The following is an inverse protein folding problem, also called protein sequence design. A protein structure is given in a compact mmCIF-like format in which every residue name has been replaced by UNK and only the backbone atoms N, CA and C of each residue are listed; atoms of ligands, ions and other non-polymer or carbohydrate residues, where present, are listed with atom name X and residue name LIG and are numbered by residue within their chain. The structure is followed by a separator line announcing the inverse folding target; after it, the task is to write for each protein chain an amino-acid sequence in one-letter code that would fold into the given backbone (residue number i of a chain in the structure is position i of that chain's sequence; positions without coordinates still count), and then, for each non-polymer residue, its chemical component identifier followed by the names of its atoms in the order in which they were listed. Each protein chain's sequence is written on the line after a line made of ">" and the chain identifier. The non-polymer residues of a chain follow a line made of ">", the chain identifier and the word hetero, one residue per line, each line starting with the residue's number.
data_IF_477215504952
#
_entry.id   IF_477215504952
#
_cell.length_a   1.000
_cell.length_b   1.000
_cell.length_c   1.000
_cell.angle_alpha   90.00
_cell.angle_beta   90.00
_cell.angle_gamma   90.00
#
_symmetry.space_group_name_H-M   'P 1'
#
loop_
_entity.id
_entity.type
_entity.pdbx_description
1 polymer ?
#
# COMPACT_ATOMS: atom_id res chain seq x y z
N UNK A 1 4.18 -44.08 -35.04
CA UNK A 1 4.19 -43.30 -35.59
C UNK A 1 5.67 -42.29 -36.15
N UNK A 2 5.45 -41.53 -37.20
CA UNK A 2 6.43 -41.06 -37.66
C UNK A 2 6.84 -40.20 -36.47
N UNK A 3 8.47 -39.36 -36.58
CA UNK A 3 9.44 -38.78 -36.24
C UNK A 3 8.31 -37.04 -36.23
N UNK A 4 8.31 -36.62 -37.27
CA UNK A 4 7.06 -35.70 -37.94
C UNK A 4 5.69 -35.28 -36.81
N UNK A 5 5.15 -37.01 -36.87
CA UNK A 5 4.06 -36.73 -35.98
C UNK A 5 4.27 -36.59 -34.44
N UNK A 6 5.26 -37.27 -34.13
CA UNK A 6 5.67 -36.63 -32.79
C UNK A 6 5.79 -35.13 -32.35
N UNK A 7 6.54 -34.77 -33.40
CA UNK A 7 6.62 -33.39 -33.04
C UNK A 7 5.93 -32.40 -33.26
N UNK A 8 4.76 -33.00 -34.19
CA UNK A 8 3.77 -31.75 -34.09
C UNK A 8 2.86 -32.02 -32.91
N UNK A 9 3.04 -33.50 -32.55
CA UNK A 9 1.67 -33.48 -31.26
C UNK A 9 2.42 -32.54 -29.98
N UNK A 10 3.93 -32.89 -29.85
CA UNK A 10 4.46 -31.88 -28.93
C UNK A 10 4.04 -30.52 -28.84
N UNK A 11 4.51 -30.27 -29.99
CA UNK A 11 4.61 -28.60 -29.78
C UNK A 11 2.82 -28.09 -30.15
N UNK A 12 2.06 -29.14 -30.47
CA UNK A 12 0.23 -28.75 -30.18
C UNK A 12 0.02 -28.63 -28.77
N UNK A 13 0.65 -29.76 -28.38
CA UNK A 13 0.25 -30.12 -26.36
C UNK A 13 1.14 -28.60 -26.18
N UNK A 14 2.10 -28.41 -26.31
CA UNK A 14 2.74 -27.28 -25.67
C UNK A 14 2.07 -25.64 -26.11
N UNK A 15 1.94 -25.67 -27.14
CA UNK A 15 1.35 -24.44 -27.65
C UNK A 15 -0.34 -24.57 -26.31
N UNK A 16 -0.98 -25.62 -26.26
CA UNK A 16 -1.84 -25.50 -26.28
C UNK A 16 -1.84 -25.31 -24.29
N UNK A 17 -1.09 -25.85 -23.83
CA UNK A 17 -0.89 -25.55 -22.66
C UNK A 17 -0.08 -23.89 -21.92
N UNK A 18 0.44 -23.45 -23.69
CA UNK A 18 0.66 -21.75 -22.99
C UNK A 18 -0.36 -21.42 -23.15
N UNK A 19 -1.65 -21.56 -24.11
CA UNK A 19 -2.67 -20.44 -24.14
C UNK A 19 -3.75 -21.05 -22.84
N UNK A 20 -3.93 -22.07 -22.72
CA UNK A 20 -4.63 -22.64 -21.02
C UNK A 20 -3.76 -21.61 -20.16
N UNK A 21 -2.57 -21.56 -19.62
CA UNK A 21 -1.74 -21.25 -18.61
C UNK A 21 -2.20 -19.39 -18.96
N UNK A 22 -1.93 -19.05 -19.93
CA UNK A 22 -2.27 -17.48 -20.16
C UNK A 22 -3.48 -17.23 -20.23
N UNK A 23 -4.48 -18.12 -20.15
CA UNK A 23 -6.35 -17.74 -19.96
C UNK A 23 -6.20 -17.48 -18.34
N UNK A 24 -5.58 -18.23 -17.79
CA UNK A 24 -6.02 -18.19 -16.22
C UNK A 24 -5.38 -16.55 -16.05
N UNK A 25 -6.94 -16.24 -15.21
CA UNK A 25 -6.84 -14.89 -14.50
C UNK A 25 -5.33 -14.77 -13.83
N UNK A 26 -4.59 -13.97 -14.53
CA UNK A 26 -2.90 -13.50 -14.11
C UNK A 26 -3.20 -11.84 -14.57
N UNK A 27 -3.31 -11.00 -13.66
CA UNK A 27 -3.76 -9.42 -14.02
C UNK A 27 -2.96 -8.48 -12.92
N UNK A 28 -2.02 -7.67 -13.46
CA UNK A 28 -0.82 -7.28 -12.90
C UNK A 28 -1.32 -6.33 -11.94
N UNK A 29 -2.00 -5.78 -11.75
CA UNK A 29 -2.80 -5.22 -10.09
C UNK A 29 -4.21 -5.68 -9.60
N UNK A 30 -4.14 -7.75 -10.48
CA UNK A 30 -5.56 -8.08 -9.79
C UNK A 30 -5.18 -8.51 -7.84
N UNK A 31 -3.94 -8.74 -7.94
CA UNK A 31 -3.90 -9.26 -6.62
C UNK A 31 -4.17 -8.10 -5.22
N UNK A 32 -4.25 -6.82 -5.39
CA UNK A 32 -4.45 -6.16 -4.06
C UNK A 32 -5.88 -5.22 -5.11
N UNK A 33 -6.30 -5.43 -6.23
CA UNK A 33 -7.40 -4.86 -6.53
C UNK A 33 -8.43 -5.94 -7.41
N UNK A 34 -9.51 -5.91 -7.11
CA UNK A 34 -10.31 -6.70 -7.76
C UNK A 34 -10.75 -6.35 -9.68
N UNK A 35 -10.96 -7.30 -10.47
CA UNK A 35 -9.96 -7.41 -11.98
C UNK A 35 -10.83 -5.88 -12.32
N UNK A 36 -9.70 -4.88 -12.91
CA UNK A 36 -9.50 -4.10 -13.71
C UNK A 36 -7.96 -4.27 -14.48
N UNK A 37 -8.07 -3.55 -15.85
CA UNK A 37 -6.63 -3.50 -16.73
C UNK A 37 -6.04 -2.49 -16.26
N UNK A 38 -4.73 -2.83 -15.74
CA UNK A 38 -4.17 -1.34 -15.82
C UNK A 38 -3.74 -0.41 -16.87
N UNK A 39 -3.76 0.96 -16.45
CA UNK A 39 -3.97 2.27 -17.38
C UNK A 39 -1.92 2.47 -17.54
N UNK A 40 -1.61 2.52 -18.83
CA UNK A 40 -0.42 2.50 -18.50
C UNK A 40 0.15 3.91 -19.38
N UNK A 41 0.65 4.94 -18.64
CA UNK A 41 0.89 6.15 -19.13
C UNK A 41 2.25 6.34 -19.16
N UNK A 42 2.80 6.36 -20.32
CA UNK A 42 4.17 6.89 -20.11
C UNK A 42 5.52 5.78 -19.87
N UNK A 43 5.17 4.66 -20.21
CA UNK A 43 5.75 3.13 -20.04
C UNK A 43 5.54 2.89 -18.11
N UNK A 44 4.63 4.23 -17.40
CA UNK A 44 4.52 3.85 -16.21
C UNK A 44 3.35 3.04 -15.54
N UNK A 45 2.71 2.01 -14.99
CA UNK A 45 1.93 1.18 -14.54
C UNK A 45 1.05 2.23 -13.48
N UNK A 46 -0.67 2.37 -13.86
CA UNK A 46 -1.11 2.85 -13.12
C UNK A 46 -2.14 1.72 -12.61
N UNK A 47 -2.73 0.82 -11.32
CA UNK A 47 -4.05 0.49 -11.42
C UNK A 47 -4.59 1.39 -11.69
N UNK A 48 -5.76 0.95 -12.71
CA UNK A 48 -6.99 1.54 -13.49
C UNK A 48 -7.70 2.54 -12.42
N UNK A 49 -8.50 3.03 -13.44
CA UNK A 49 -9.76 4.05 -13.02
C UNK A 49 -10.58 3.08 -12.25
N UNK A 50 -11.46 3.73 -10.70
CA UNK A 50 -11.84 3.07 -10.07
C UNK A 50 -12.27 1.68 -9.62
N UNK A 51 -10.78 1.47 -9.35
CA UNK A 51 -10.54 0.03 -8.66
C UNK A 51 -11.05 -0.02 -6.99
N UNK A 52 -11.69 -1.66 -7.44
CA UNK A 52 -12.07 -2.20 -6.08
C UNK A 52 -10.83 -2.51 -5.43
N UNK A 53 -10.30 -2.10 -4.22
CA UNK A 53 -9.45 -2.53 -3.25
C UNK A 53 -9.59 -4.00 -2.06
N UNK A 54 -8.77 -4.85 -2.75
CA UNK A 54 -9.31 -6.22 -1.38
C UNK A 54 -8.38 -6.16 0.00
N UNK A 55 -8.73 -6.25 0.68
CA UNK A 55 -8.27 -6.62 2.10
C UNK A 55 -7.67 -8.16 2.11
N UNK A 56 -6.06 -7.91 2.29
CA UNK A 56 -5.41 -9.24 2.57
C UNK A 56 -4.42 -8.73 3.53
N UNK A 57 -4.49 -10.43 4.18
CA UNK A 57 -3.82 -11.09 5.47
C UNK A 57 -2.17 -11.32 4.52
N UNK A 58 -1.23 -10.81 4.52
CA UNK A 58 0.18 -11.69 4.01
C UNK A 58 0.60 -13.36 4.61
N UNK A 59 -0.08 -13.26 5.76
CA UNK A 59 0.26 -14.56 6.36
C UNK A 59 -0.81 -15.94 5.25
N UNK A 60 -1.54 -15.56 4.77
CA UNK A 60 -2.63 -16.14 3.93
C UNK A 60 -1.69 -16.54 2.13
N UNK A 61 -1.15 -15.65 1.98
CA UNK A 61 -0.46 -15.31 1.08
C UNK A 61 0.77 -15.63 0.61
N UNK A 62 1.72 -16.97 0.20
CA UNK A 62 2.91 -16.46 0.44
C UNK A 62 3.39 -16.35 -0.97
N UNK A 63 4.47 -15.87 -0.45
CA UNK A 63 5.65 -14.95 -1.69
C UNK A 63 7.07 -15.69 -1.92
N UNK A 64 7.62 -15.58 -2.77
CA UNK A 64 9.08 -16.48 -2.52
C UNK A 64 10.45 -15.20 -2.03
N UNK A 65 9.63 -14.59 -1.47
CA UNK A 65 10.59 -12.91 -0.97
C UNK A 65 10.14 -13.09 0.23
N UNK A 66 11.02 -12.15 1.18
CA UNK A 66 11.06 -11.71 2.64
C UNK A 66 11.68 -10.15 2.33
N UNK A 67 10.69 -9.69 3.54
CA UNK A 67 11.23 -8.38 3.66
C UNK A 67 11.75 -8.27 5.37
N UNK A 68 12.86 -7.35 4.88
CA UNK A 68 13.74 -7.42 6.22
C UNK A 68 14.26 -5.20 6.19
N UNK A 69 13.68 -5.39 7.50
CA UNK A 69 14.01 -3.97 7.38
C UNK A 69 14.58 -3.57 8.43
N UNK A 70 15.82 -2.40 8.92
CA UNK A 70 16.66 -2.62 9.46
C UNK A 70 16.36 -0.25 10.52
N UNK A 71 16.11 -0.04 11.02
CA UNK A 71 16.29 1.52 11.84
C UNK A 71 17.74 2.02 11.15
N UNK A 72 17.45 2.93 11.05
CA UNK A 72 18.87 3.66 10.88
C UNK A 72 19.32 3.88 12.41
N UNK A 73 20.53 4.67 12.48
CA UNK A 73 21.24 4.68 13.61
C UNK A 73 20.61 6.20 14.48
N UNK A 74 20.15 7.04 13.72
CA UNK A 74 19.84 8.40 14.01
C UNK A 74 18.19 8.20 14.38
N UNK A 75 17.48 7.35 13.82
CA UNK A 75 16.08 6.74 14.38
C UNK A 75 15.20 7.95 13.47
N UNK A 76 15.84 8.61 12.27
CA UNK A 76 15.19 8.94 11.12
C UNK A 76 14.54 8.45 10.24
N UNK A 77 14.34 7.35 10.06
CA UNK A 77 13.87 6.25 9.06
C UNK A 77 15.05 5.03 9.04
N UNK A 78 15.42 4.19 8.23
CA UNK A 78 15.61 2.85 7.70
C UNK A 78 16.20 2.26 6.51
N UNK A 79 16.54 1.69 6.56
CA UNK A 79 17.23 0.63 5.14
C UNK A 79 15.97 -0.70 5.52
N UNK A 80 16.31 -1.02 3.82
CA UNK A 80 15.51 -2.27 3.78
C UNK A 80 15.97 -2.95 2.47
N UNK A 81 15.66 -4.54 2.74
CA UNK A 81 16.10 -5.20 1.83
C UNK A 81 14.72 -6.22 1.32
N UNK A 82 14.92 -6.38 0.38
CA UNK A 82 14.24 -7.70 0.04
C UNK A 82 14.62 -8.88 -0.69
N UNK A 83 14.64 -10.05 -0.05
CA UNK A 83 15.51 -11.28 -0.51
C UNK A 83 14.71 -12.35 -0.51
N UNK A 84 15.16 -13.47 -1.86
CA UNK A 84 14.21 -14.17 -2.19
C UNK A 84 14.49 -15.59 -1.17
N UNK A 85 13.39 -16.74 -1.47
CA UNK A 85 14.10 -17.87 -0.86
C UNK A 85 15.32 -18.30 -0.78
N UNK A 86 16.33 -18.52 -1.63
CA UNK A 86 17.88 -18.37 -0.97
C UNK A 86 18.51 -17.64 -0.41
N UNK A 87 17.94 -16.58 0.19
CA UNK A 87 18.38 -15.55 0.72
C UNK A 87 19.36 -14.35 0.13
N UNK A 88 18.82 -14.63 -1.63
CA UNK A 88 19.84 -13.61 -2.11
C UNK A 88 18.67 -12.21 -2.56
N UNK A 89 19.81 -10.83 -2.51
CA UNK A 89 18.77 -9.79 -3.02
C UNK A 89 18.08 -9.82 -4.08
N UNK A 90 16.72 -9.60 -3.96
CA UNK A 90 15.96 -8.81 -5.16
C UNK A 90 16.83 -7.14 -5.57
N UNK A 91 16.92 -6.88 -6.74
CA UNK A 91 17.95 -6.19 -7.00
C UNK A 91 16.60 -5.07 -7.52
N UNK A 92 17.14 -3.60 -7.46
CA UNK A 92 15.77 -2.30 -7.94
C UNK A 92 15.36 -2.72 -9.00
N UNK A 93 16.34 -3.78 -10.13
CA UNK A 93 15.59 -3.24 -11.48
C UNK A 93 14.63 -4.85 -11.22
N UNK A 94 14.62 -5.56 -10.79
CA UNK A 94 13.70 -6.53 -10.44
C UNK A 94 12.32 -5.52 -10.17
N UNK A 95 12.10 -4.43 -9.77
CA UNK A 95 11.23 -3.88 -9.61
C UNK A 95 10.26 -3.11 -10.81
N UNK A 96 9.03 -3.03 -11.17
CA UNK A 96 8.47 -2.19 -11.65
C UNK A 96 8.33 -0.99 -11.03
N UNK A 97 8.12 0.03 -12.16
CA UNK A 97 7.29 1.23 -11.84
C UNK A 97 5.93 0.96 -11.45
N UNK A 98 5.35 1.16 -10.80
CA UNK A 98 3.80 1.33 -10.02
C UNK A 98 3.41 2.31 -9.58
N UNK A 99 2.29 3.23 -10.06
CA UNK A 99 2.26 4.85 -9.38
C UNK A 99 3.35 5.37 -9.31
N UNK A 100 4.08 5.61 -10.22
CA UNK A 100 5.50 6.93 -10.15
C UNK A 100 6.85 5.78 -9.15
N UNK A 101 6.83 4.54 -8.55
CA UNK A 101 7.33 4.12 -7.24
C UNK A 101 7.76 2.97 -7.90
N UNK A 102 9.10 2.18 -7.26
CA UNK A 102 9.36 1.04 -7.53
C UNK A 102 8.61 -0.17 -6.33
N UNK A 103 8.39 0.62 -5.28
CA UNK A 103 8.28 -0.24 -3.80
C UNK A 103 7.23 1.15 -2.69
N UNK A 104 6.71 0.52 -2.77
CA UNK A 104 5.72 1.07 -1.21
C UNK A 104 6.07 0.76 0.16
N UNK A 105 5.92 1.81 0.70
CA UNK A 105 6.50 1.04 1.75
C UNK A 105 5.52 1.37 3.12
N UNK A 106 4.74 0.97 3.83
CA UNK A 106 3.74 1.01 4.92
C UNK A 106 4.07 0.86 5.84
N UNK A 107 3.91 1.66 7.26
CA UNK A 107 4.31 1.53 8.75
C UNK A 107 3.23 1.68 9.51
N UNK A 108 2.21 0.84 9.80
CA UNK A 108 1.40 0.92 10.96
C UNK A 108 1.91 0.55 11.94
N UNK A 109 2.38 2.10 12.96
CA UNK A 109 2.71 1.90 14.56
C UNK A 109 1.59 0.64 15.30
N UNK A 110 2.26 -0.60 16.10
CA UNK A 110 1.43 -1.40 16.87
C UNK A 110 1.66 -0.88 18.07
N UNK A 111 3.27 -0.35 18.63
CA UNK A 111 3.04 0.43 20.24
C UNK A 111 4.07 1.91 20.49
N UNK A 112 3.66 2.42 20.94
CA UNK A 112 4.05 4.20 21.49
C UNK A 112 3.03 5.03 20.81
N UNK A 113 2.36 4.47 19.90
CA UNK A 113 0.81 5.41 19.56
C UNK A 113 0.34 5.25 18.22
N UNK A 114 -0.35 6.07 17.85
CA UNK A 114 -0.92 5.71 16.34
C UNK A 114 -0.48 6.37 15.43
N UNK A 115 0.31 5.83 14.54
CA UNK A 115 0.96 6.76 13.42
C UNK A 115 0.73 5.62 12.27
N UNK A 116 0.77 6.32 10.87
CA UNK A 116 1.27 5.41 9.74
C UNK A 116 2.04 6.37 8.84
N UNK A 117 2.81 5.89 8.36
CA UNK A 117 3.65 5.80 6.85
C UNK A 117 3.47 5.52 5.77
N UNK A 118 3.59 6.09 4.87
CA UNK A 118 3.39 5.79 3.33
C UNK A 118 4.51 6.20 2.79
N UNK A 119 5.96 5.33 2.73
CA UNK A 119 6.97 5.59 2.12
C UNK A 119 7.46 5.33 0.87
N UNK A 120 8.13 6.20 0.35
CA UNK A 120 8.70 5.06 -1.12
C UNK A 120 10.39 5.23 -0.91
N UNK A 121 11.27 4.17 -0.65
CA UNK A 121 12.21 4.17 -0.47
C UNK A 121 13.18 4.01 -1.34
N UNK A 122 13.73 4.88 -1.54
CA UNK A 122 15.02 4.77 -2.52
C UNK A 122 15.86 3.56 -3.34
N UNK A 123 16.79 3.05 -4.12
CA UNK A 123 17.81 2.07 -4.14
C UNK A 123 18.67 2.44 -3.77
N UNK A 124 19.61 1.55 -3.50
CA UNK A 124 21.37 1.76 -3.49
C UNK A 124 22.35 1.18 -4.39
N UNK A 125 23.13 1.54 -4.59
CA UNK A 125 24.15 0.43 -4.94
C UNK A 125 24.68 -0.77 -4.91
N UNK A 126 24.27 -1.33 -3.42
CA UNK A 126 24.49 -2.48 -2.51
C UNK A 126 23.32 -3.28 -2.49
N UNK A 127 21.94 -2.72 -3.09
CA UNK A 127 20.99 -3.31 -3.41
C UNK A 127 19.81 -3.74 -2.39
N UNK A 128 20.39 -2.44 -1.04
CA UNK A 128 19.26 -1.91 0.07
C UNK A 128 18.74 -0.80 -0.64
N UNK A 129 17.84 -0.89 0.09
CA UNK A 129 16.87 0.62 -0.21
C UNK A 129 17.02 1.45 0.64
N UNK A 130 16.92 2.80 0.61
CA UNK A 130 16.86 3.58 2.27
C UNK A 130 15.72 4.34 2.19
N UNK A 131 15.22 4.63 3.33
CA UNK A 131 14.12 5.45 3.52
C UNK A 131 13.93 6.36 4.41
N UNK A 132 13.63 7.70 4.51
CA UNK A 132 13.09 8.47 5.68
C UNK A 132 12.07 8.69 5.75
N UNK A 133 11.99 8.91 7.25
CA UNK A 133 10.81 9.82 7.92
C UNK A 133 10.39 10.97 7.50
N UNK A 134 9.60 11.64 7.43
CA UNK A 134 9.04 12.88 7.20
C UNK A 134 9.73 14.05 8.54
N UNK A 135 10.07 15.05 7.54
CA UNK A 135 10.86 16.05 9.13
C UNK A 135 10.13 16.33 10.53
N UNK A 136 8.85 16.70 10.01
CA UNK A 136 8.30 16.95 11.40
C UNK A 136 7.60 15.21 12.17
N UNK A 137 8.08 14.17 11.46
CA UNK A 137 7.25 13.15 12.40
C UNK A 137 8.07 12.33 12.89
N UNK A 138 9.49 12.69 12.17
CA UNK A 138 11.43 12.18 13.08
C UNK A 138 11.19 13.12 14.12
N UNK A 139 11.10 14.81 13.89
CA UNK A 139 11.25 15.60 15.25
C UNK A 139 9.75 15.09 16.64
N UNK A 140 8.83 14.03 16.49
CA UNK A 140 7.89 13.86 17.40
C UNK A 140 7.78 12.68 17.62
N UNK A 141 8.92 11.21 16.53
CA UNK A 141 8.53 10.37 17.26
C UNK A 141 9.45 9.62 18.39
N UNK A 142 8.54 9.14 19.04
CA UNK A 142 8.85 8.93 20.62
C UNK A 142 9.84 7.05 20.16
N UNK A 143 9.97 6.50 18.99
CA UNK A 143 10.09 4.73 18.80
C UNK A 143 9.05 4.20 19.10
N UNK A 144 8.63 3.10 18.59
CA UNK A 144 8.08 2.09 18.83
C UNK A 144 7.76 0.77 17.79
N UNK A 145 7.09 0.33 17.99
CA UNK A 145 7.23 -1.17 17.43
C UNK A 145 5.87 -0.94 15.81
N UNK A 146 6.43 -1.10 14.67
CA UNK A 146 5.50 -0.75 13.81
C UNK A 146 5.51 -2.17 13.27
N UNK A 147 4.52 -2.72 12.34
CA UNK A 147 3.56 -3.66 11.34
C UNK A 147 4.40 -2.85 10.24
N UNK A 148 4.80 -3.59 9.10
CA UNK A 148 5.79 -3.03 8.27
C UNK A 148 5.04 -3.73 7.03
N UNK A 149 4.50 -3.30 6.21
CA UNK A 149 4.19 -3.70 4.88
C UNK A 149 4.85 -3.34 3.47
N UNK A 150 5.32 -4.01 2.81
CA UNK A 150 5.72 -3.70 1.21
C UNK A 150 5.07 -4.36 0.46
N UNK A 151 4.26 -3.15 -0.78
CA UNK A 151 3.84 -3.85 -1.75
C UNK A 151 4.62 -2.95 -2.89
N UNK A 152 5.08 -4.11 -3.77
CA UNK A 152 5.89 -3.55 -5.17
C UNK A 152 4.99 -4.76 -6.21
N UNK A 153 5.53 -4.32 -7.75
CA UNK A 153 5.64 -5.61 -8.84
C UNK A 153 6.86 -6.03 -9.08
N UNK A 154 7.12 -7.69 -9.46
CA UNK A 154 8.20 -7.36 -9.71
C UNK A 154 8.30 -7.91 -11.43
N UNK A 155 9.09 -7.27 -11.80
CA UNK A 155 9.46 -7.05 -13.18
C UNK A 155 9.25 -7.47 -14.18
N UNK A 156 10.10 -9.08 -13.92
CA UNK A 156 9.81 -10.08 -14.74
C UNK A 156 8.21 -10.91 -14.81
N UNK A 157 8.03 -11.04 -13.73
CA UNK A 157 6.20 -11.81 -13.52
C UNK A 157 5.42 -10.70 -13.66
N UNK A 158 5.57 -9.77 -13.57
CA UNK A 158 4.61 -8.31 -13.32
C UNK A 158 3.22 -8.44 -12.31
N UNK A 159 3.87 -9.70 -11.55
CA UNK A 159 2.74 -9.84 -10.39
C UNK A 159 3.16 -8.70 -9.16
N UNK A 160 2.08 -8.36 -8.49
CA UNK A 160 1.72 -7.90 -7.22
C UNK A 160 2.46 -8.38 -6.15
N UNK A 161 3.51 -8.04 -5.37
CA UNK A 161 3.72 -8.72 -4.40
C UNK A 161 3.77 -7.97 -3.22
N UNK A 162 3.64 -8.67 -1.63
CA UNK A 162 2.31 -8.68 -0.66
C UNK A 162 3.92 -8.97 0.19
N UNK A 163 4.65 -7.94 1.10
CA UNK A 163 5.28 -8.66 1.84
C UNK A 163 4.82 -7.95 3.42
N UNK A 164 5.28 -8.75 4.55
CA UNK A 164 5.04 -8.23 5.80
C UNK A 164 6.24 -8.32 6.65
N UNK A 165 6.38 -7.84 7.64
CA UNK A 165 7.53 -7.95 8.89
C UNK A 165 7.02 -6.80 10.01
N UNK A 166 7.69 -7.20 11.15
CA UNK A 166 7.82 -6.36 12.29
C UNK A 166 9.14 -5.39 12.41
N UNK A 167 9.03 -4.52 13.06
CA UNK A 167 10.31 -3.45 13.15
C UNK A 167 9.97 -2.67 14.13
N UNK A 168 10.88 -2.53 15.18
CA UNK A 168 11.41 -1.97 16.03
C UNK A 168 12.39 -0.74 16.36
N UNK A 169 11.81 0.54 15.98
CA UNK A 169 12.29 1.45 16.46
C UNK A 169 12.94 2.05 18.15
N UNK A 170 13.75 1.55 18.38
CA UNK A 170 14.01 1.98 20.02
C UNK A 170 13.70 3.40 20.21
N UNK A 171 13.22 3.11 22.16
CA UNK A 171 12.04 4.53 22.49
C UNK A 171 13.35 5.66 22.81
N UNK A 172 13.40 6.80 22.20
CA UNK A 172 14.17 8.35 22.88
C UNK A 172 13.69 8.25 24.11
N UNK A 173 12.83 7.64 24.88
CA UNK A 173 12.32 8.22 25.83
C UNK A 173 12.56 7.95 26.86
N UNK A 174 12.84 7.31 27.83
CA UNK A 174 12.70 5.98 29.04
C UNK A 174 11.87 6.06 29.94
N UNK A 175 10.88 7.74 30.35
CA UNK A 175 10.10 7.41 31.10
C UNK A 175 9.01 8.54 30.77
N UNK A 176 8.65 8.73 29.70
CA UNK A 176 7.21 9.67 29.10
C UNK A 176 6.46 8.43 28.56
N UNK A 177 5.51 8.61 29.91
CA UNK A 177 3.74 8.30 29.26
C UNK A 177 3.90 8.69 27.79
N UNK A 178 3.79 7.95 26.60
CA UNK A 178 3.01 8.12 25.15
C UNK A 178 2.08 9.05 24.94
N UNK A 179 2.30 10.49 25.40
CA UNK A 179 1.36 11.34 24.92
C UNK A 179 1.20 10.96 23.57
N UNK A 180 -0.03 10.68 23.36
CA UNK A 180 -0.82 10.59 22.14
C UNK A 180 -0.02 11.99 21.04
N UNK A 181 1.06 11.84 20.63
CA UNK A 181 1.83 12.79 19.65
C UNK A 181 0.82 12.36 18.98
N UNK A 182 -0.11 13.75 18.31
CA UNK A 182 -1.26 13.66 17.62
C UNK A 182 -0.50 13.71 16.67
N UNK A 183 -0.65 12.26 15.35
CA UNK A 183 -1.57 12.75 14.33
C UNK A 183 -0.72 13.78 13.31
N UNK A 184 -0.08 13.26 12.38
CA UNK A 184 0.51 13.34 11.00
C UNK A 184 -0.58 14.65 10.30
N UNK A 185 -1.40 15.03 10.91
CA UNK A 185 -2.95 15.98 10.84
C UNK A 185 -3.06 17.10 10.75
N UNK A 186 -2.59 17.42 9.50
CA UNK A 186 -2.62 18.96 9.12
C UNK A 186 -4.21 18.99 8.64
N UNK A 187 -4.68 18.08 7.95
CA UNK A 187 -6.05 18.25 7.03
C UNK A 187 -6.90 17.10 8.16
N UNK A 188 -8.35 17.94 8.57
CA UNK A 188 -9.45 17.04 9.01
C UNK A 188 -9.98 16.21 7.66
N UNK A 189 -10.42 14.91 8.24
CA UNK A 189 -11.36 14.14 7.64
C UNK A 189 -12.34 13.21 8.19
N UNK A 190 -13.19 13.15 7.35
CA UNK A 190 -14.41 12.83 7.81
C UNK A 190 -15.85 11.67 6.79
N UNK A 191 -16.23 10.81 7.29
CA UNK A 191 -17.00 10.03 6.71
C UNK A 191 -17.67 10.52 6.30
N UNK A 192 -18.53 10.35 4.62
CA UNK A 192 -19.43 11.48 4.69
C UNK A 192 -20.85 9.43 4.10
N UNK A 193 -21.98 9.74 4.64
CA UNK A 193 -22.41 8.95 4.33
C UNK A 193 -22.20 7.23 5.06
N UNK A 194 -21.48 7.36 5.74
CA UNK A 194 -20.98 5.98 6.34
C UNK A 194 -22.55 4.96 6.45
N UNK A 195 -22.72 4.20 5.51
CA UNK A 195 -22.96 2.63 5.97
C UNK A 195 -22.70 1.91 7.03
N UNK A 196 -23.74 0.96 7.73
CA UNK A 196 -23.29 -0.05 8.74
C UNK A 196 -22.40 -0.69 7.69
N UNK A 197 -21.12 -1.33 7.95
CA UNK A 197 -20.37 -1.94 7.13
C UNK A 197 -20.31 -3.48 7.66
N UNK A 198 -20.49 -4.61 6.57
CA UNK A 198 -20.64 -5.85 6.90
C UNK A 198 -19.51 -6.66 6.24
N UNK A 199 -19.32 -7.80 6.60
CA UNK A 199 -17.87 -8.49 6.46
C UNK A 199 -18.07 -9.44 5.05
N UNK A 200 -16.84 -8.40 4.22
CA UNK A 200 -17.10 -9.20 2.44
C UNK A 200 -17.70 -8.27 1.42
N UNK A 201 -18.49 -7.95 1.82
CA UNK A 201 -19.13 -5.99 1.37
C UNK A 201 -18.18 -5.58 0.42
N UNK A 202 -18.46 -5.13 -0.72
CA UNK A 202 -17.82 -3.98 -1.43
C UNK A 202 -19.12 -2.73 -1.13
N UNK A 203 -17.56 -1.52 -0.79
CA UNK A 203 -18.07 -0.53 -0.14
C UNK A 203 -17.15 0.38 -0.91
N UNK A 204 -18.33 1.87 -1.02
CA UNK A 204 -16.82 2.56 -1.17
C UNK A 204 -17.27 4.03 -0.03
N UNK A 205 -16.24 3.73 0.46
CA UNK A 205 -15.78 4.53 1.45
C UNK A 205 -15.13 6.35 0.75
N UNK A 206 -16.50 7.05 1.01
CA UNK A 206 -16.08 8.86 0.97
C UNK A 206 -16.06 9.48 1.89
N UNK A 207 -14.74 9.50 1.86
CA UNK A 207 -13.84 10.93 2.91
C UNK A 207 -14.03 12.01 2.38
N UNK A 208 -14.31 13.15 3.40
CA UNK A 208 -14.33 14.47 2.79
C UNK A 208 -13.10 15.21 3.66
N UNK A 209 -12.61 16.04 3.13
CA UNK A 209 -11.36 16.93 3.63
C UNK A 209 -11.37 18.41 3.80
N UNK A 210 -10.59 18.65 4.84
CA UNK A 210 -11.20 20.35 5.16
C UNK A 210 -9.41 20.63 6.01
N UNK A 211 -9.14 21.67 6.06
CA UNK A 211 -8.11 22.38 6.98
C UNK A 211 -8.83 22.68 8.13
N UNK A 212 -8.17 22.79 9.08
CA UNK A 212 -8.28 23.00 10.57
C UNK A 212 -9.40 24.37 10.61
N UNK A 213 -8.47 25.26 9.40
CA UNK A 213 -8.50 26.75 9.61
C UNK A 213 -9.18 27.36 8.59
N UNK A 214 -10.08 26.17 7.57
CA UNK A 214 -11.21 26.60 6.71
C UNK A 214 -10.66 27.05 5.59
N UNK A 215 -9.43 27.31 5.36
CA UNK A 215 -9.22 27.73 4.15
C UNK A 215 -9.11 25.81 2.94
N UNK A 216 -9.68 26.48 1.43
CA UNK A 216 -9.87 25.69 0.72
C UNK A 216 -8.16 24.66 0.37
N UNK A 217 -8.86 23.41 0.12
CA UNK A 217 -7.47 22.17 -0.08
C UNK A 217 -7.78 22.18 -1.32
N UNK A 218 -6.26 22.07 -1.80
CA UNK A 218 -5.76 22.21 -2.96
C UNK A 218 -5.49 20.95 -3.44
N UNK A 219 -5.94 19.79 -3.67
CA UNK A 219 -5.17 18.80 -3.67
C UNK A 219 -4.11 18.29 -4.71
N UNK A 220 -3.37 18.21 -4.82
CA UNK A 220 -1.56 18.31 -5.60
C UNK A 220 -1.52 16.43 -5.78
N UNK A 221 -1.55 15.88 -7.06
CA UNK A 221 -1.41 14.40 -7.38
C UNK A 221 -0.33 14.21 -6.49
N UNK A 222 0.08 12.70 -5.15
CA UNK A 222 1.10 12.34 -4.93
C UNK A 222 0.83 10.83 -5.71
N UNK A 223 1.85 10.43 -6.55
CA UNK A 223 2.08 9.29 -6.93
C UNK A 223 1.10 8.68 -7.98
N UNK A 224 0.78 10.07 -8.27
CA UNK A 224 -0.20 9.66 -9.89
C UNK A 224 -1.62 9.83 -9.28
N UNK A 225 -2.18 9.71 -7.96
CA UNK A 225 -3.14 9.97 -7.74
C UNK A 225 -3.54 11.92 -7.02
N UNK A 226 -4.73 11.96 -6.33
CA UNK A 226 -5.26 12.82 -5.67
C UNK A 226 -5.05 12.67 -3.88
N UNK A 227 -5.02 11.26 -3.78
CA UNK A 227 -5.16 10.60 -2.41
C UNK A 227 -4.39 9.16 -2.57
N UNK A 228 -4.12 8.58 -1.37
CA UNK A 228 -4.43 7.45 -1.22
C UNK A 228 -5.15 6.95 0.39
N UNK A 229 -5.34 5.67 0.52
CA UNK A 229 -5.93 5.34 1.54
C UNK A 229 -5.55 3.75 2.02
N UNK A 230 -5.25 3.46 3.22
CA UNK A 230 -5.10 2.24 3.68
C UNK A 230 -5.78 1.29 4.66
N UNK A 231 -6.54 0.49 4.22
CA UNK A 231 -6.95 -0.04 5.87
C UNK A 231 -6.49 -1.05 6.48
N UNK A 232 -5.87 -0.36 7.53
CA UNK A 232 -5.49 -1.78 8.66
C UNK A 232 -6.14 -2.12 10.08
N UNK A 233 -5.70 -3.06 10.59
CA UNK A 233 -6.59 -3.55 11.96
C UNK A 233 -5.30 -4.14 12.32
N UNK A 234 -6.15 -4.34 13.82
CA UNK A 234 -5.05 -5.10 14.64
C UNK A 234 -4.54 -6.57 14.81
N UNK A 235 -5.47 -7.30 14.04
CA UNK A 235 -5.08 -8.28 12.57
C UNK A 235 -4.12 -7.99 11.71
N UNK A 236 -2.64 -8.93 11.48
CA UNK A 236 -2.12 -9.05 10.32
C UNK A 236 -3.19 -9.09 8.83
N UNK A 237 -2.61 -7.60 8.46
CA UNK A 237 -3.48 -7.64 7.12
C UNK A 237 -3.76 -5.77 6.58
N UNK A 238 -3.64 -5.69 5.37
CA UNK A 238 -3.54 -3.95 5.08
C UNK A 238 -4.59 -4.46 3.34
N UNK A 239 -5.25 -2.86 3.32
CA UNK A 239 -5.58 -3.00 1.77
C UNK A 239 -5.35 -1.88 1.48
N UNK A 240 -4.91 -1.62 0.19
CA UNK A 240 -4.05 0.21 -0.37
C UNK A 240 -4.99 -0.20 -1.45
N UNK A 241 -5.39 1.69 -1.51
CA UNK A 241 -6.02 2.25 -1.68
C UNK A 241 -6.19 3.63 -2.83
N UNK A 242 -6.65 3.99 -3.84
CA UNK A 242 -6.74 5.09 -4.83
C UNK A 242 -7.81 5.56 -5.23
N UNK A 243 -8.04 6.64 -4.61
CA UNK A 243 -9.71 7.67 -4.39
C UNK A 243 -10.12 7.41 -6.53
N UNK A 244 -11.17 6.82 -6.75
CA UNK A 244 -11.70 6.76 -7.39
C UNK A 244 -12.21 7.86 -8.03
N UNK A 245 -12.66 8.43 -9.48
CA UNK A 245 -13.37 9.73 -9.89
C UNK A 245 -13.98 10.20 -10.07
N UNK A 246 -14.73 10.94 -8.90
CA UNK A 246 -16.50 11.37 -8.81
C UNK A 246 -16.85 12.41 -9.10
N UNK A 247 -15.85 13.33 -9.21
CA UNK A 247 -15.71 15.07 -9.42
C UNK A 247 -15.87 15.95 -8.73
N UNK A 248 -15.87 15.09 -7.56
CA UNK A 248 -15.71 16.22 -6.21
C UNK A 248 -14.59 16.44 -5.58
N UNK A 249 -13.16 15.75 -6.37
CA UNK A 249 -11.84 15.70 -5.36
C UNK A 249 -11.07 16.91 -5.56
N UNK A 250 -12.10 18.16 -5.80
CA UNK A 250 -11.83 19.38 -6.34
C UNK A 250 -12.65 20.43 -5.53
N UNK A 251 -12.18 21.57 -4.85
CA UNK A 251 -12.68 22.38 -4.52
C UNK A 251 -12.46 22.86 -2.75
N UNK A 252 -12.90 23.59 -2.23
CA UNK A 252 -12.89 23.45 -0.88
C UNK A 252 -13.02 22.62 0.05
N UNK A 253 -13.70 21.72 -0.02
CA UNK A 253 -13.67 20.43 0.46
C UNK A 253 -13.91 19.01 -0.29
N UNK A 254 -12.80 18.53 -0.41
CA UNK A 254 -12.76 17.35 -1.69
C UNK A 254 -13.50 16.26 -1.18
N UNK A 255 -13.71 15.46 -1.77
CA UNK A 255 -14.38 14.37 -1.55
C UNK A 255 -13.19 13.38 -2.00
N UNK A 256 -12.96 12.28 -1.42
CA UNK A 256 -12.10 10.77 -2.06
C UNK A 256 -12.62 9.87 -1.54
N UNK A 257 -13.31 9.34 -2.83
CA UNK A 257 -14.01 7.98 -2.65
C UNK A 257 -12.94 6.73 -2.75
N UNK A 258 -13.30 6.14 -2.26
CA UNK A 258 -12.28 4.52 -1.91
C UNK A 258 -13.41 3.33 -1.93
N UNK A 259 -12.87 2.51 -2.98
CA UNK A 259 -14.01 1.41 -3.32
C UNK A 259 -13.09 0.17 -2.89
N UNK A 260 -13.30 -0.91 -1.44
CA UNK A 260 -12.93 -1.84 -0.96
C UNK A 260 -13.82 -2.79 -0.64
N UNK A 261 -13.29 -4.43 -1.06
CA UNK A 261 -13.77 -5.29 0.18
C UNK A 261 -13.74 -5.56 1.18
N UNK A 262 -14.70 -5.58 1.79
CA UNK A 262 -14.61 -5.70 4.00
C UNK A 262 -13.70 -6.50 3.75
N UNK A 263 -12.93 -6.52 4.93
CA UNK A 263 -12.26 -7.88 5.29
C UNK A 263 -13.18 -8.32 6.89
N UNK A 264 -13.08 -9.70 7.50
CA UNK A 264 -13.94 -9.87 8.55
C UNK A 264 -14.23 -8.90 9.64
N UNK A 265 -15.15 -9.12 10.19
CA UNK A 265 -15.88 -8.48 11.32
C UNK A 265 -14.50 -7.78 12.30
N UNK A 266 -14.76 -6.81 12.69
CA UNK A 266 -13.45 -5.93 13.42
C UNK A 266 -13.22 -4.57 13.45
N UNK A 267 -12.38 -4.07 14.30
CA UNK A 267 -12.04 -3.17 14.61
C UNK A 267 -11.39 -2.51 13.32
N UNK A 268 -10.76 -1.23 13.04
CA UNK A 268 -10.07 -1.24 11.58
C UNK A 268 -9.72 0.68 12.06
N UNK A 269 -8.59 1.16 11.24
CA UNK A 269 -8.56 2.62 10.97
C UNK A 269 -7.83 2.22 9.12
N UNK A 270 -8.83 3.19 8.73
CA UNK A 270 -8.41 3.77 7.21
C UNK A 270 -7.73 4.79 7.93
N UNK A 271 -6.10 5.03 7.30
CA UNK A 271 -5.75 6.07 6.87
C UNK A 271 -5.71 6.77 5.54
N UNK A 272 -5.65 7.99 5.23
CA UNK A 272 -5.83 8.66 4.17
C UNK A 272 -4.83 9.36 4.43
N UNK A 273 -4.09 9.88 3.17
CA UNK A 273 -2.92 10.29 2.73
C UNK A 273 -2.86 11.12 1.59
N UNK A 274 -2.55 12.61 2.12
CA UNK A 274 -2.76 13.12 0.45
C UNK A 274 -1.94 14.47 0.43
N UNK A 275 -1.52 15.06 -0.42
CA UNK A 275 -0.82 16.06 -0.75
C UNK A 275 -1.12 17.79 -0.97
N UNK A 276 -1.23 18.97 -0.45
CA UNK A 276 -1.87 19.58 -0.27
C UNK A 276 -0.41 21.21 -0.19
N UNK A 277 -0.18 21.01 -0.91
CA UNK A 277 1.48 22.25 -0.59
C UNK A 277 2.50 21.10 0.46
N UNK A 278 1.65 20.22 1.03
CA UNK A 278 2.70 19.34 1.91
C UNK A 278 1.49 18.06 2.23
N UNK A 279 2.63 16.83 2.55
CA UNK A 279 2.05 15.50 2.78
C UNK A 279 0.90 15.56 4.14
N UNK A 280 0.03 15.06 4.47
CA UNK A 280 -0.42 15.14 5.10
C UNK A 280 -1.40 13.86 5.04
N UNK A 281 -1.67 13.46 6.78
CA UNK A 281 -2.20 11.58 6.93
C UNK A 281 -3.20 12.07 7.94
N UNK A 282 -4.76 11.55 7.86
CA UNK A 282 -5.77 11.72 8.61
C UNK A 282 -5.95 9.99 9.24
N UNK A 283 -6.35 9.74 10.42
CA UNK A 283 -6.94 8.49 10.89
C UNK A 283 -8.36 8.72 11.00
N UNK A 284 -9.28 7.93 10.39
CA UNK A 284 -10.66 7.37 10.84
C UNK A 284 -10.93 5.79 11.25
N UNK A 285 -11.68 5.97 11.83
CA UNK A 285 -11.64 4.53 12.78
C UNK A 285 -12.64 4.24 12.01
N UNK A 286 -13.20 2.64 12.18
CA UNK A 286 -14.41 1.88 11.14
C UNK A 286 -14.23 0.77 12.19
N UNK A 287 -15.79 0.63 12.19
CA UNK A 287 -15.96 -1.12 12.69
C UNK A 287 -16.87 -1.58 11.53
N UNK A 288 -16.26 -3.39 11.65
CA UNK A 288 -16.83 -3.93 10.31
C UNK A 288 -18.01 -4.84 11.01
N UNK A 289 -18.71 -5.30 11.34
CA UNK A 289 -19.83 -5.98 11.96
C UNK A 289 -19.88 -6.99 10.56
N UNK A 290 -20.20 -8.31 11.54
CA UNK A 290 -20.92 -9.24 10.51
C UNK A 290 -21.78 -9.54 9.40
#
# INVERSE_FOLDING_TARGET
>A
MSTRRHIAWLTAGAAALYFLLRSLPDTQCTFLHNAHEPVMVGGIEFCGENEEANFYNPTDLKFPFKLIVEPRADLTGGTLRVVDDNGRDVLPHDFAISHTRQLHLHLAQLTGGQSYLHLHPEPQIDGSWTFAFPKDFAAKFAGGDFRVYADFMHERSRRTVLLNTTASWPSLHTNSTPTTSALYTRIHAEFVDLPVLRAGESVMLKVRLSQKDGTPLNLETLMGALGHAVLVGAQPGYAHMHPSWTGRERGEKPELAFRVRLPAAGTYTLWVHVNAGTESYSALPLVISE
#
